data_IF_584228395763
#
_entry.id   IF_584228395763
#
_cell.length_a   1.000
_cell.length_b   1.000
_cell.length_c   1.000
_cell.angle_alpha   90.00
_cell.angle_beta   90.00
_cell.angle_gamma   90.00
#
_symmetry.space_group_name_H-M   'P 1'
#
loop_
_entity.id
_entity.type
_entity.pdbx_description
1 polymer ?
#
# COMPACT_ATOMS: atom_id res chain seq x y z
N UNK A 1 17.81 -12.30 -19.46
CA UNK A 1 17.35 -11.11 -18.82
C UNK A 1 17.97 -10.18 -17.88
N UNK A 2 18.26 -8.79 -17.85
CA UNK A 2 19.65 -7.97 -17.35
C UNK A 2 18.04 -7.91 -16.01
N UNK A 3 18.80 -8.18 -14.96
CA UNK A 3 17.85 -7.48 -13.85
C UNK A 3 18.80 -6.17 -13.46
N UNK A 4 18.22 -5.27 -14.17
CA UNK A 4 18.60 -3.54 -13.80
C UNK A 4 18.21 -3.60 -12.37
N UNK A 5 19.44 -3.78 -12.12
CA UNK A 5 19.75 -3.61 -9.72
C UNK A 5 19.41 -1.93 -10.62
N UNK A 6 18.43 -1.24 -9.54
CA UNK A 6 18.33 -0.12 -9.33
C UNK A 6 19.42 0.29 -8.59
N UNK A 7 19.79 2.05 -8.89
CA UNK A 7 21.04 2.22 -8.19
C UNK A 7 20.27 2.53 -6.81
N UNK A 8 21.32 2.73 -5.16
CA UNK A 8 20.52 3.27 -4.35
C UNK A 8 19.76 4.52 -4.16
N UNK A 9 20.58 5.38 -5.21
CA UNK A 9 19.85 6.94 -5.43
C UNK A 9 18.39 6.83 -6.22
N UNK A 10 17.62 5.60 -6.71
CA UNK A 10 16.76 5.49 -7.49
C UNK A 10 15.78 4.75 -6.48
N UNK A 11 16.47 3.60 -5.76
CA UNK A 11 15.62 3.47 -4.69
C UNK A 11 14.94 4.44 -3.26
N UNK A 12 15.81 5.52 -3.70
CA UNK A 12 16.09 6.41 -2.36
C UNK A 12 15.03 7.18 -3.13
N UNK A 13 14.61 7.78 -4.17
CA UNK A 13 13.90 8.61 -5.06
C UNK A 13 12.50 8.18 -4.74
N UNK A 14 12.75 6.54 -4.99
CA UNK A 14 11.19 5.65 -5.03
C UNK A 14 10.32 5.74 -3.88
N UNK A 15 11.03 5.52 -3.14
CA UNK A 15 10.91 5.55 -1.76
C UNK A 15 10.28 7.16 -1.12
N UNK A 16 10.70 8.27 -1.52
CA UNK A 16 10.16 9.27 -1.25
C UNK A 16 9.29 9.59 -2.11
N UNK A 17 9.18 9.07 -3.33
CA UNK A 17 7.66 8.78 -4.18
C UNK A 17 6.53 8.18 -3.75
N UNK A 18 6.84 7.13 -3.47
CA UNK A 18 5.89 6.09 -2.39
C UNK A 18 5.33 6.92 -1.58
N UNK A 19 5.71 7.48 -0.61
CA UNK A 19 5.64 8.22 1.09
C UNK A 19 4.91 9.61 0.84
N UNK A 20 5.24 10.40 -0.63
CA UNK A 20 4.48 11.17 -1.40
C UNK A 20 2.86 11.27 -1.51
N UNK A 21 2.92 10.13 -2.48
CA UNK A 21 1.78 9.80 -2.63
C UNK A 21 1.06 9.06 -1.69
N UNK A 22 1.51 8.52 -0.70
CA UNK A 22 0.65 7.95 0.59
C UNK A 22 0.33 9.39 1.34
N UNK A 23 1.04 10.16 1.25
CA UNK A 23 0.24 11.64 2.61
C UNK A 23 -0.60 12.35 1.11
N UNK A 24 -0.62 12.00 0.10
CA UNK A 24 -1.69 12.39 -0.27
C UNK A 24 -3.10 11.70 -0.35
N UNK A 25 -2.98 10.36 -0.38
CA UNK A 25 -4.38 9.44 0.09
C UNK A 25 -4.57 9.82 1.72
N UNK A 26 -3.84 9.77 2.40
CA UNK A 26 -4.39 9.80 3.90
C UNK A 26 -4.10 11.31 4.56
N UNK A 27 -3.56 12.06 3.99
CA UNK A 27 -2.74 13.45 4.84
C UNK A 27 -1.37 12.87 5.74
N UNK A 28 -0.94 13.97 6.05
CA UNK A 28 0.75 13.27 6.49
C UNK A 28 0.04 13.69 7.92
N UNK A 29 -0.93 14.18 8.98
CA UNK A 29 -1.09 13.40 9.97
C UNK A 29 -1.83 12.19 10.48
N UNK A 30 -2.54 11.85 9.73
CA UNK A 30 -2.58 10.29 9.58
C UNK A 30 -1.24 9.57 9.70
N UNK A 31 -0.64 9.68 8.77
CA UNK A 31 0.22 9.19 7.97
C UNK A 31 1.85 9.10 9.66
N UNK A 32 2.03 10.09 10.09
CA UNK A 32 2.86 10.46 11.48
C UNK A 32 2.39 9.34 12.27
N UNK A 33 0.65 9.53 12.60
CA UNK A 33 0.43 9.05 13.50
C UNK A 33 0.69 7.25 13.04
N UNK A 34 0.02 6.34 12.01
CA UNK A 34 -0.19 5.06 11.99
C UNK A 34 1.28 4.79 11.79
N UNK A 35 2.25 5.59 11.26
CA UNK A 35 4.03 5.11 11.80
C UNK A 35 4.57 5.47 12.67
N UNK A 36 4.21 5.76 13.25
CA UNK A 36 4.47 6.23 14.93
C UNK A 36 5.61 7.34 14.65
N UNK A 37 5.72 8.71 13.75
CA UNK A 37 6.53 9.68 13.16
C UNK A 37 6.19 10.43 13.82
N UNK A 38 7.01 11.78 13.56
CA UNK A 38 6.39 13.38 14.01
C UNK A 38 6.02 14.10 12.29
N UNK A 39 4.74 14.86 12.66
CA UNK A 39 4.38 15.12 11.28
C UNK A 39 5.25 15.74 10.41
N UNK A 40 6.54 16.84 11.37
CA UNK A 40 7.63 17.37 10.62
C UNK A 40 8.44 16.60 10.00
N UNK A 41 8.42 15.30 10.62
CA UNK A 41 9.45 14.20 9.93
C UNK A 41 9.15 13.50 8.56
N UNK A 42 7.72 13.43 8.51
CA UNK A 42 6.99 13.29 7.44
C UNK A 42 7.14 14.22 6.41
N UNK A 43 7.28 15.53 6.61
CA UNK A 43 7.10 16.88 5.58
C UNK A 43 8.33 16.46 5.18
N UNK A 44 9.51 16.33 6.28
CA UNK A 44 10.80 16.27 5.32
C UNK A 44 11.43 15.38 5.03
N UNK A 45 11.03 14.64 4.80
CA UNK A 45 11.09 13.14 4.43
C UNK A 45 10.68 13.27 3.10
N UNK A 46 9.27 13.86 2.81
CA UNK A 46 8.98 13.86 1.30
C UNK A 46 9.41 15.11 0.17
N UNK A 47 9.92 16.03 0.93
CA UNK A 47 10.22 17.22 0.49
C UNK A 47 11.71 17.00 0.08
N UNK A 48 12.62 16.54 1.11
CA UNK A 48 14.16 16.61 1.15
C UNK A 48 15.13 15.32 1.24
N UNK A 49 14.63 14.98 2.30
CA UNK A 49 15.44 13.91 3.15
C UNK A 49 15.12 12.34 2.44
N UNK A 50 15.57 11.88 1.72
CA UNK A 50 15.36 10.53 1.31
C UNK A 50 15.51 9.64 2.35
N UNK A 51 15.27 8.51 2.50
CA UNK A 51 15.07 7.46 3.98
C UNK A 51 15.60 6.45 3.63
N UNK A 52 16.83 5.59 4.54
CA UNK A 52 17.35 4.16 4.49
C UNK A 52 16.15 3.16 4.44
N UNK A 53 16.44 2.07 4.11
CA UNK A 53 15.74 0.95 4.06
C UNK A 53 15.38 0.41 5.11
N UNK A 54 15.93 0.41 6.06
CA UNK A 54 15.30 0.60 7.83
C UNK A 54 14.42 1.20 8.19
N UNK A 55 14.33 2.21 7.42
CA UNK A 55 13.40 3.30 8.16
C UNK A 55 11.93 3.22 7.53
N UNK A 56 12.22 2.70 6.25
CA UNK A 56 11.25 1.97 5.18
C UNK A 56 10.18 0.94 6.20
N UNK A 57 11.13 0.09 6.09
CA UNK A 57 10.78 -1.28 6.79
C UNK A 57 9.62 -1.24 8.18
N UNK A 58 10.24 -0.11 8.88
CA UNK A 58 9.58 0.39 10.00
C UNK A 58 8.52 0.62 9.50
N UNK A 59 8.19 1.42 8.73
CA UNK A 59 6.93 2.53 8.67
C UNK A 59 6.46 1.25 7.49
N UNK A 60 6.27 0.71 7.07
CA UNK A 60 5.87 -0.52 6.72
C UNK A 60 5.05 -1.50 7.68
N UNK A 61 5.57 -1.98 8.39
CA UNK A 61 5.49 -2.89 9.59
C UNK A 61 4.41 -2.08 10.72
N UNK A 62 4.71 -0.51 10.94
CA UNK A 62 3.67 -0.21 11.70
C UNK A 62 2.31 0.49 11.08
N UNK A 63 2.68 0.67 9.60
CA UNK A 63 1.32 0.63 9.00
C UNK A 63 0.39 -0.47 8.77
N UNK A 64 0.96 -1.56 8.81
CA UNK A 64 0.38 -2.78 8.65
C UNK A 64 -0.37 -3.26 10.23
N UNK A 65 0.83 -2.86 11.15
CA UNK A 65 0.17 -3.22 12.56
C UNK A 65 -1.14 -2.39 12.92
N UNK A 66 -1.18 -0.94 12.58
CA UNK A 66 -2.13 -0.28 12.54
C UNK A 66 -3.56 -0.19 11.43
N UNK A 67 -3.15 -0.70 10.75
CA UNK A 67 -4.36 -0.53 9.67
C UNK A 67 -4.80 -1.82 8.78
N UNK A 68 -3.85 -2.92 9.52
CA UNK A 68 -4.27 -3.97 8.61
C UNK A 68 -4.03 -4.29 6.79
N UNK A 69 -3.47 -3.25 6.59
CA UNK A 69 -2.62 -2.66 5.26
C UNK A 69 -1.60 -2.54 5.05
N UNK A 70 -0.60 -3.61 3.92
CA UNK A 70 0.27 -3.39 3.75
C UNK A 70 0.63 -2.20 2.66
N UNK A 71 1.59 -1.34 3.35
CA UNK A 71 1.78 -0.30 2.19
C UNK A 71 3.21 -0.89 1.64
N UNK A 72 3.82 -0.08 0.33
CA UNK A 72 5.07 -0.45 -0.29
C UNK A 72 6.14 0.77 -0.29
N UNK A 73 6.99 0.98 0.49
CA UNK A 73 7.48 2.23 0.64
C UNK A 73 9.25 1.47 0.19
N UNK A 74 9.50 0.39 -0.11
CA UNK A 74 11.05 0.22 -0.48
C UNK A 74 11.49 -0.17 -2.04
N UNK A 75 10.21 -1.00 -2.51
CA UNK A 75 9.98 -1.17 -4.13
C UNK A 75 8.43 -1.82 -3.95
N UNK A 76 7.86 -0.98 -5.21
CA UNK A 76 6.72 -1.88 -5.44
C UNK A 76 6.96 -3.23 -5.34
N UNK A 77 6.71 -4.01 -4.14
CA UNK A 77 6.54 -5.31 -4.64
C UNK A 77 5.25 -5.50 -5.63
N UNK A 78 5.62 -6.86 -6.79
CA UNK A 78 4.65 -6.78 -7.71
C UNK A 78 3.39 -7.25 -6.93
N UNK A 79 2.82 -5.60 -6.17
CA UNK A 79 0.99 -6.29 -6.40
C UNK A 79 1.16 -6.31 -8.06
N UNK A 80 0.47 -7.45 -8.16
CA UNK A 80 -0.32 -7.42 -9.23
C UNK A 80 -0.93 -6.59 -9.69
N UNK A 81 0.15 -5.29 -10.53
CA UNK A 81 -0.54 -3.88 -10.79
C UNK A 81 -1.78 -4.50 -12.27
N UNK A 82 -3.01 -4.81 -11.49
CA UNK A 82 -3.88 -5.52 -11.99
C UNK A 82 -3.37 -6.90 -12.84
N UNK A 83 -3.29 -7.84 -11.82
CA UNK A 83 -3.53 -9.01 -13.07
C UNK A 83 -4.53 -8.80 -13.89
N UNK A 84 -4.07 -8.96 -15.07
CA UNK A 84 -4.22 -8.72 -16.49
C UNK A 84 -5.36 -9.63 -16.51
N UNK A 85 -6.78 -9.51 -16.90
CA UNK A 85 -7.47 -10.16 -16.80
C UNK A 85 -7.39 -11.52 -16.96
N UNK A 86 -7.85 -12.51 -16.08
CA UNK A 86 -7.60 -13.86 -15.89
C UNK A 86 -7.56 -14.69 -17.45
N UNK A 87 -6.53 -15.70 -17.76
CA UNK A 87 -6.64 -16.51 -18.60
C UNK A 87 -7.61 -17.06 -18.95
N UNK A 88 -8.24 -16.70 -20.40
CA UNK A 88 -9.52 -16.55 -20.92
C UNK A 88 -10.38 -15.44 -21.07
N UNK A 89 -9.92 -14.25 -19.94
CA UNK A 89 -11.11 -13.04 -20.17
C UNK A 89 -11.37 -12.46 -21.58
N UNK A 90 -10.22 -12.67 -22.46
CA UNK A 90 -10.67 -12.49 -24.01
C UNK A 90 -11.48 -12.94 -24.62
N UNK A 91 -11.54 -14.54 -24.48
CA UNK A 91 -12.58 -15.35 -24.78
C UNK A 91 -13.82 -15.22 -24.59
N UNK A 92 -14.13 -14.03 -23.11
CA UNK A 92 -15.99 -14.15 -22.80
C UNK A 92 -16.00 -13.10 -23.73
N UNK A 93 -17.57 -13.12 -23.88
CA UNK A 93 -18.49 -12.25 -24.99
C UNK A 93 -18.70 -11.53 -23.63
N UNK A 94 -19.49 -10.64 -24.42
CA UNK A 94 -19.93 -9.25 -23.51
C UNK A 94 -20.93 -9.74 -21.96
N UNK A 95 -21.95 -10.53 -22.35
CA UNK A 95 -22.07 -11.38 -21.34
C UNK A 95 -21.72 -12.34 -20.45
N UNK A 96 -20.79 -12.96 -20.89
CA UNK A 96 -20.16 -13.87 -20.22
C UNK A 96 -19.35 -12.63 -18.74
N UNK A 97 -19.06 -12.01 -19.62
CA UNK A 97 -18.08 -10.78 -18.92
C UNK A 97 -18.58 -9.88 -17.80
N UNK A 98 -20.33 -9.51 -18.31
CA UNK A 98 -21.02 -8.68 -17.17
C UNK A 98 -21.51 -9.90 -16.01
N UNK A 99 -21.51 -10.93 -16.21
CA UNK A 99 -21.85 -11.95 -15.10
C UNK A 99 -20.19 -12.25 -14.05
N UNK A 100 -19.36 -12.23 -14.58
CA UNK A 100 -18.12 -12.48 -13.69
C UNK A 100 -17.68 -11.22 -13.33
N UNK A 101 -18.45 -10.46 -13.88
CA UNK A 101 -18.00 -8.96 -12.41
C UNK A 101 -19.10 -8.64 -11.63
N UNK A 102 -20.95 -8.86 -12.05
CA UNK A 102 -21.66 -9.25 -11.04
C UNK A 102 -21.52 -10.22 -10.20
N UNK A 103 -20.42 -11.46 -10.68
CA UNK A 103 -20.18 -12.62 -9.47
C UNK A 103 -18.93 -11.66 -8.40
N UNK A 104 -18.24 -10.87 -8.76
CA UNK A 104 -17.59 -10.95 -8.02
C UNK A 104 -17.42 -9.13 -7.43
N UNK A 105 -18.53 -8.61 -7.71
CA UNK A 105 -18.77 -7.42 -7.12
C UNK A 105 -20.06 -8.06 -6.07
N UNK A 106 -20.77 -9.12 -6.19
CA UNK A 106 -21.42 -9.68 -5.34
C UNK A 106 -20.44 -10.48 -3.70
N UNK A 107 -19.29 -11.43 -4.07
CA UNK A 107 -18.28 -11.47 -3.59
C UNK A 107 -17.72 -10.49 -2.53
N UNK A 108 -17.22 -9.39 -3.74
CA UNK A 108 -16.72 -8.07 -2.61
C UNK A 108 -17.95 -7.30 -1.91
N UNK A 109 -18.90 -7.82 -1.76
CA UNK A 109 -19.96 -6.90 -1.25
C UNK A 109 -20.06 -7.64 0.20
N UNK A 110 -20.06 -9.37 0.31
CA UNK A 110 -20.14 -10.22 1.17
C UNK A 110 -18.54 -10.00 2.50
N UNK A 111 -17.73 -9.87 1.38
CA UNK A 111 -16.41 -9.65 2.49
C UNK A 111 -16.82 -8.53 3.48
N UNK A 112 -16.24 -9.11 4.73
CA UNK A 112 -16.53 -8.67 5.95
C UNK A 112 -15.58 -7.43 5.97
N UNK A 113 -16.21 -5.93 6.26
CA UNK A 113 -15.75 -4.88 6.33
C UNK A 113 -14.90 -5.29 7.66
N UNK A 114 -13.65 -4.84 7.75
CA UNK A 114 -12.27 -5.50 8.98
C UNK A 114 -13.24 -4.11 9.75
N UNK A 115 -13.57 -3.84 11.09
CA UNK A 115 -13.95 -3.15 11.92
C UNK A 115 -12.45 -2.55 12.44
N UNK A 116 -12.27 -1.08 12.32
CA UNK A 116 -11.43 -0.50 12.56
C UNK A 116 -11.26 -0.25 14.07
N UNK A 117 -10.35 -1.32 15.07
CA UNK A 117 -10.39 -1.55 16.32
C UNK A 117 -11.14 -2.74 17.18
N UNK A 118 -10.13 -3.75 16.93
CA UNK A 118 -10.10 -4.32 18.38
C UNK A 118 -9.13 -5.01 18.77
N UNK A 119 -8.42 -4.06 19.50
CA UNK A 119 -7.25 -3.68 20.24
C UNK A 119 -7.56 -3.28 21.63
N UNK A 120 -8.69 -3.76 22.73
CA UNK A 120 -9.06 -3.63 23.92
C UNK A 120 -8.48 -4.58 24.77
N UNK A 121 -7.39 -4.13 25.55
CA UNK A 121 -6.18 -4.02 26.20
C UNK A 121 -7.31 -4.08 27.31
N UNK A 122 -8.16 -4.77 28.00
CA UNK A 122 -8.58 -4.90 29.12
C UNK A 122 -7.43 -5.61 29.79
N UNK A 123 -7.01 -5.15 31.25
CA UNK A 123 -6.04 -5.71 32.10
C UNK A 123 -6.70 -5.28 33.13
N UNK A 124 -6.68 -5.87 34.62
CA UNK A 124 -7.39 -5.77 35.71
C UNK A 124 -6.25 -4.90 36.62
#
# INVERSE_FOLDING_TARGET
>A
MKIDLLDFEQVTEMRRRNLARLVEIHTQAVVARRTGRVDRQISDMVKSKSFGEKVALEMERKWLDSTGEAIDLIAPRPREESAGAPSGWNQLDDLGRMKVEAYISGLLAQSPSLPPGSGRFQAD
#
